data_IF_929700554430
#
_entry.id   IF_929700554430
#
_cell.length_a   1.000
_cell.length_b   1.000
_cell.length_c   1.000
_cell.angle_alpha   90.00
_cell.angle_beta   90.00
_cell.angle_gamma   90.00
#
_symmetry.space_group_name_H-M   'P 1'
#
loop_
_entity.id
_entity.type
_entity.pdbx_description
1 polymer ?
#
# COMPACT_ATOMS: atom_id res chain seq x y z
N UNK A 1 -50.83 17.41 -10.43
CA UNK A 1 -52.28 17.17 -9.17
C UNK A 1 -51.02 16.41 -8.49
N UNK A 2 -50.31 17.24 -6.84
CA UNK A 2 -50.11 16.56 -6.02
C UNK A 2 -50.97 15.93 -4.99
N UNK A 3 -50.69 14.97 -4.43
CA UNK A 3 -51.23 15.38 -2.96
C UNK A 3 -49.91 15.52 -1.96
N UNK A 4 -50.06 16.35 -0.63
CA UNK A 4 -49.18 16.49 0.16
C UNK A 4 -49.25 15.75 1.54
N UNK A 5 -47.88 15.55 2.30
CA UNK A 5 -48.19 15.48 3.87
C UNK A 5 -49.11 15.01 4.46
N UNK A 6 -48.41 14.11 5.15
CA UNK A 6 -48.62 14.04 6.89
C UNK A 6 -47.41 13.23 7.21
N UNK A 7 -47.05 14.30 8.55
CA UNK A 7 -46.31 14.57 9.29
C UNK A 7 -47.00 13.75 11.05
N UNK A 8 -45.98 13.01 11.26
CA UNK A 8 -46.50 12.65 12.78
C UNK A 8 -44.99 12.55 13.67
N UNK A 9 -45.49 13.89 14.78
CA UNK A 9 -44.58 14.04 15.56
C UNK A 9 -45.01 13.14 16.71
N UNK A 10 -44.11 12.88 17.71
CA UNK A 10 -44.03 12.28 19.09
C UNK A 10 -43.27 12.53 19.96
N UNK A 11 -42.97 13.03 20.53
CA UNK A 11 -42.20 13.91 21.94
C UNK A 11 -41.27 13.71 22.51
N UNK A 12 -40.18 13.91 22.87
CA UNK A 12 -38.82 13.93 24.16
C UNK A 12 -39.15 13.01 25.34
N UNK A 13 -38.98 11.88 25.81
CA UNK A 13 -39.05 11.39 26.81
C UNK A 13 -37.68 12.22 28.15
N UNK A 14 -37.72 13.17 28.75
CA UNK A 14 -36.93 13.21 29.85
C UNK A 14 -36.98 12.48 30.78
N UNK A 15 -35.27 11.86 31.37
CA UNK A 15 -35.99 11.09 32.93
C UNK A 15 -34.53 11.58 33.43
N UNK A 16 -34.57 13.00 34.04
CA UNK A 16 -33.37 13.04 34.87
C UNK A 16 -33.26 11.91 36.01
N UNK A 17 -32.26 11.91 36.79
CA UNK A 17 -31.61 11.74 37.71
C UNK A 17 -29.90 11.76 37.86
N UNK A 18 -29.57 12.75 38.88
CA UNK A 18 -27.99 13.09 38.74
C UNK A 18 -27.56 11.51 39.47
N UNK A 19 -26.15 11.56 39.24
CA UNK A 19 -24.56 11.17 39.83
C UNK A 19 -23.67 12.06 39.22
N UNK A 20 -23.31 12.97 40.77
CA UNK A 20 -22.42 13.48 40.73
C UNK A 20 -21.42 12.08 40.94
N UNK A 21 -19.65 12.68 40.47
CA UNK A 21 -18.95 11.38 40.60
C UNK A 21 -18.17 11.86 39.81
N UNK A 22 -17.07 12.32 40.00
CA UNK A 22 -15.44 12.26 39.48
C UNK A 22 -15.33 13.03 38.07
N UNK A 23 -14.82 13.85 37.80
CA UNK A 23 -14.15 14.62 36.86
C UNK A 23 -12.92 14.39 36.88
N UNK A 24 -12.21 13.23 36.69
CA UNK A 24 -10.92 13.00 36.34
C UNK A 24 -9.83 14.32 36.42
N UNK A 25 -10.12 14.92 36.94
CA UNK A 25 -9.11 16.39 36.20
C UNK A 25 -7.64 16.11 36.65
N UNK A 26 -6.75 15.32 35.65
CA UNK A 26 -5.09 15.43 35.77
C UNK A 26 -4.72 16.44 35.61
N UNK A 27 -4.09 17.31 36.39
CA UNK A 27 -3.36 18.47 36.15
C UNK A 27 -2.39 17.98 35.08
N UNK A 28 -2.28 18.41 33.96
CA UNK A 28 -0.74 18.22 33.25
C UNK A 28 -0.21 19.40 33.50
N UNK A 29 0.41 19.36 34.49
CA UNK A 29 1.47 20.26 34.64
C UNK A 29 2.39 20.05 33.38
N UNK A 30 2.09 20.78 32.38
CA UNK A 30 3.45 21.03 31.38
C UNK A 30 4.13 22.26 31.63
N UNK A 31 5.37 21.79 31.67
CA UNK A 31 6.20 22.97 32.31
C UNK A 31 6.21 24.28 30.92
N UNK A 32 5.82 24.88 31.24
CA UNK A 32 5.67 26.39 30.55
C UNK A 32 7.26 26.89 30.20
N UNK A 33 7.79 26.25 29.68
CA UNK A 33 9.23 27.10 29.31
C UNK A 33 8.71 28.84 28.81
N UNK A 34 8.61 29.57 29.87
CA UNK A 34 8.73 31.41 29.51
C UNK A 34 10.04 31.19 28.46
N UNK A 35 10.05 31.17 27.54
CA UNK A 35 11.36 31.45 26.76
C UNK A 35 11.92 32.97 26.96
N UNK A 36 12.36 33.28 28.29
CA UNK A 36 13.07 34.42 28.25
C UNK A 36 13.49 35.06 27.17
N UNK A 37 13.60 36.01 26.39
CA UNK A 37 14.85 35.98 25.25
C UNK A 37 15.38 37.28 25.73
N UNK A 38 16.60 36.60 27.20
CA UNK A 38 17.46 37.34 27.71
C UNK A 38 19.06 37.02 27.62
N UNK A 39 19.09 36.23 25.81
CA UNK A 39 20.24 36.14 25.74
C UNK A 39 20.95 36.52 24.44
N UNK A 40 20.07 37.17 23.67
CA UNK A 40 20.41 38.12 22.34
C UNK A 40 20.65 39.58 23.00
N UNK A 41 21.99 40.00 23.35
CA UNK A 41 22.92 41.04 23.88
C UNK A 41 22.48 41.84 22.10
N UNK A 42 22.11 43.10 21.93
CA UNK A 42 21.67 44.03 20.70
C UNK A 42 23.61 44.45 20.39
N UNK A 43 24.09 44.01 21.06
CA UNK A 43 26.04 44.08 20.53
C UNK A 43 26.04 43.69 19.31
N UNK A 44 25.43 42.69 19.13
CA UNK A 44 26.15 41.67 18.04
C UNK A 44 25.96 42.54 16.95
N UNK A 45 25.30 43.37 16.57
CA UNK A 45 24.35 44.12 15.27
C UNK A 45 25.19 45.18 15.07
N UNK A 46 25.79 46.03 16.35
CA UNK A 46 26.53 47.28 15.67
C UNK A 46 27.79 47.13 15.44
N UNK A 47 28.48 45.79 15.37
CA UNK A 47 29.43 45.33 14.36
C UNK A 47 29.41 45.25 12.42
N UNK A 48 28.30 45.24 12.61
CA UNK A 48 27.71 45.17 10.45
C UNK A 48 27.21 46.07 10.41
N UNK A 49 27.36 47.62 11.20
CA UNK A 49 26.79 48.66 10.07
C UNK A 49 27.99 49.76 9.93
N UNK A 50 29.22 49.27 9.89
CA UNK A 50 30.48 49.80 9.34
C UNK A 50 31.53 49.20 8.49
N UNK A 51 31.46 49.78 6.69
CA UNK A 51 31.65 49.46 5.96
C UNK A 51 33.18 48.59 5.71
N UNK A 52 33.28 47.63 5.20
CA UNK A 52 34.80 47.04 5.52
C UNK A 52 36.12 47.60 4.97
N UNK A 53 37.32 47.93 5.02
CA UNK A 53 38.18 48.88 4.57
C UNK A 53 39.31 47.86 3.66
N UNK A 54 38.44 46.58 2.78
CA UNK A 54 39.61 45.71 2.21
C UNK A 54 38.48 44.67 1.69
N UNK A 55 38.91 43.98 0.31
CA UNK A 55 38.39 43.37 -0.65
C UNK A 55 37.90 42.08 -0.04
N UNK A 56 36.97 41.20 0.15
CA UNK A 56 36.32 39.87 0.92
C UNK A 56 37.72 39.02 0.52
N UNK A 57 37.92 38.13 1.63
CA UNK A 57 38.56 36.95 1.12
C UNK A 57 38.27 35.74 0.49
N UNK A 58 38.83 35.09 -0.48
CA UNK A 58 38.28 34.19 -1.75
C UNK A 58 37.96 33.22 -0.60
N UNK A 59 37.26 32.23 -1.34
CA UNK A 59 36.98 30.93 -0.55
C UNK A 59 37.95 29.91 0.25
N UNK A 60 38.00 30.05 1.57
CA UNK A 60 38.48 29.54 2.64
C UNK A 60 38.92 28.05 2.36
N UNK A 61 40.05 27.25 2.28
CA UNK A 61 39.91 26.21 2.15
C UNK A 61 39.16 25.66 3.07
N UNK A 62 38.38 23.85 2.95
CA UNK A 62 37.94 23.48 4.06
C UNK A 62 39.23 22.53 4.88
N UNK A 63 38.64 22.82 6.09
CA UNK A 63 39.83 22.50 7.08
C UNK A 63 39.86 20.88 7.38
N UNK A 64 41.39 20.70 7.61
CA UNK A 64 41.69 19.09 7.76
C UNK A 64 40.49 18.46 8.38
N UNK A 65 40.21 18.70 9.41
CA UNK A 65 39.21 17.68 9.64
C UNK A 65 37.44 17.88 9.14
N UNK A 66 37.19 18.84 8.16
CA UNK A 66 36.03 18.76 7.45
C UNK A 66 36.15 17.58 6.42
N UNK A 67 38.16 18.06 5.66
CA UNK A 67 38.25 16.93 4.17
C UNK A 67 37.95 15.76 5.19
N UNK A 68 38.59 15.18 5.85
CA UNK A 68 38.48 13.71 6.93
C UNK A 68 37.42 13.36 7.25
N UNK A 69 36.64 14.21 7.78
CA UNK A 69 35.15 13.67 7.97
C UNK A 69 34.44 13.33 6.84
N UNK A 70 34.67 14.56 5.84
CA UNK A 70 33.86 13.84 4.57
C UNK A 70 34.51 13.14 3.51
N UNK A 71 35.54 12.48 4.12
CA UNK A 71 36.47 10.82 3.57
C UNK A 71 36.12 9.91 4.24
N UNK A 72 35.87 10.33 5.76
CA UNK A 72 35.57 9.25 6.13
C UNK A 72 34.08 8.55 6.14
N UNK A 73 32.94 9.20 5.70
CA UNK A 73 31.56 9.85 5.34
C UNK A 73 31.56 8.82 3.47
N UNK A 74 32.65 8.96 2.86
CA UNK A 74 33.01 8.43 1.48
C UNK A 74 33.77 7.10 1.37
N UNK A 75 34.50 6.81 2.62
CA UNK A 75 35.15 5.48 2.76
C UNK A 75 33.54 5.04 3.53
N UNK A 76 32.74 5.25 4.90
CA UNK A 76 31.74 4.62 4.83
C UNK A 76 30.56 4.46 3.58
N UNK A 77 30.34 4.83 2.97
CA UNK A 77 29.69 5.09 1.87
C UNK A 77 29.75 4.14 0.32
N UNK A 78 31.06 4.19 0.13
CA UNK A 78 31.98 3.54 -1.34
C UNK A 78 31.19 2.38 -1.32
N UNK A 79 30.89 2.36 -2.84
CA UNK A 79 30.36 0.67 -2.73
C UNK A 79 30.88 0.23 -3.37
N UNK A 80 32.69 0.06 -3.34
CA UNK A 80 33.35 -1.02 -3.26
C UNK A 80 34.00 -1.33 -1.50
N UNK A 81 33.47 -1.16 -0.55
CA UNK A 81 34.02 -1.72 0.39
C UNK A 81 33.83 -3.52 0.27
N UNK A 82 34.68 -4.09 -0.40
CA UNK A 82 34.50 -5.79 0.21
C UNK A 82 34.74 -5.85 1.73
N UNK A 83 33.43 -6.93 1.35
CA UNK A 83 32.72 -7.34 2.65
C UNK A 83 33.82 -7.88 3.52
N UNK A 84 34.50 -7.67 5.00
CA UNK A 84 35.25 -8.40 5.29
C UNK A 84 34.02 -9.59 5.80
N UNK A 85 34.63 -10.72 5.27
CA UNK A 85 34.25 -12.18 5.82
C UNK A 85 33.46 -12.10 7.38
N UNK A 86 32.40 -11.34 7.56
CA UNK A 86 31.50 -12.00 8.32
C UNK A 86 31.14 -13.47 8.15
N UNK A 87 31.99 -15.01 8.93
CA UNK A 87 31.46 -16.19 8.66
C UNK A 87 30.02 -16.12 8.97
N UNK A 88 29.26 -16.76 8.52
CA UNK A 88 27.89 -16.96 8.11
C UNK A 88 27.95 -18.56 9.48
N UNK A 89 28.08 -18.17 10.39
CA UNK A 89 27.90 -19.60 11.48
C UNK A 89 26.71 -19.86 11.37
N UNK A 90 26.94 -21.01 10.88
CA UNK A 90 25.60 -21.98 11.14
C UNK A 90 25.25 -22.37 12.43
N UNK A 91 24.49 -21.99 12.98
CA UNK A 91 24.08 -22.40 14.12
C UNK A 91 22.43 -23.62 14.28
N UNK A 92 22.59 -24.06 14.46
CA UNK A 92 21.82 -25.18 14.91
C UNK A 92 21.03 -24.69 16.02
N UNK A 93 19.80 -25.26 16.80
CA UNK A 93 19.10 -24.79 17.41
C UNK A 93 19.30 -25.62 18.67
N UNK A 94 20.80 -25.16 19.54
CA UNK A 94 20.93 -26.07 20.75
C UNK A 94 21.27 -24.76 21.81
N UNK A 95 20.58 -23.78 21.57
CA UNK A 95 20.91 -22.48 22.26
C UNK A 95 20.13 -22.43 23.76
N UNK A 96 19.82 -23.37 24.19
CA UNK A 96 19.07 -23.23 25.48
C UNK A 96 19.77 -23.68 26.67
N UNK A 97 21.47 -24.28 26.50
CA UNK A 97 21.68 -25.03 28.03
C UNK A 97 23.31 -23.76 28.02
N UNK A 98 23.79 -23.36 27.55
CA UNK A 98 24.96 -22.60 27.60
C UNK A 98 24.69 -21.24 28.17
N UNK A 99 24.05 -20.47 28.85
CA UNK A 99 24.06 -19.30 29.31
C UNK A 99 25.51 -18.51 29.99
N UNK A 100 26.57 -18.81 30.33
CA UNK A 100 27.48 -18.84 30.93
C UNK A 100 28.90 -18.15 30.20
N UNK A 101 28.48 -17.85 28.35
CA UNK A 101 29.59 -17.27 28.00
C UNK A 101 28.83 -16.06 27.49
N UNK A 102 30.23 -14.69 27.36
CA UNK A 102 29.71 -13.43 27.28
C UNK A 102 29.09 -13.23 26.03
N UNK A 103 29.37 -14.27 25.21
CA UNK A 103 28.45 -14.42 23.34
C UNK A 103 27.20 -14.75 23.68
N UNK A 104 26.98 -15.52 24.52
CA UNK A 104 25.22 -15.85 24.83
C UNK A 104 24.72 -14.78 25.26
N UNK A 105 25.22 -13.91 26.30
CA UNK A 105 25.01 -12.82 26.53
C UNK A 105 24.59 -11.82 25.86
N UNK A 106 25.32 -11.42 24.77
CA UNK A 106 25.73 -10.77 23.73
C UNK A 106 24.57 -11.23 22.56
N UNK A 107 24.66 -12.47 22.73
CA UNK A 107 23.23 -12.78 21.68
C UNK A 107 21.64 -12.28 22.41
N UNK A 108 21.71 -12.97 23.71
CA UNK A 108 20.59 -12.74 24.34
C UNK A 108 20.12 -11.40 24.28
N UNK A 109 21.25 -10.25 24.72
CA UNK A 109 20.88 -8.51 24.45
C UNK A 109 20.62 -8.60 23.05
N UNK A 110 20.92 -8.86 21.75
CA UNK A 110 20.39 -9.17 20.31
C UNK A 110 19.18 -9.42 20.35
N UNK A 111 18.57 -10.54 20.75
CA UNK A 111 17.59 -11.33 20.81
C UNK A 111 16.22 -10.22 21.46
N UNK A 112 16.65 -9.71 22.47
CA UNK A 112 15.85 -8.62 22.90
C UNK A 112 15.62 -7.18 22.97
N UNK A 113 16.02 -7.18 21.24
CA UNK A 113 15.90 -6.05 20.30
C UNK A 113 14.26 -5.75 19.85
N UNK A 114 14.16 -4.53 20.16
CA UNK A 114 12.76 -3.73 19.92
C UNK A 114 11.70 -5.09 19.21
N UNK A 115 10.34 -5.09 19.47
CA UNK A 115 9.58 -6.01 18.31
C UNK A 115 9.50 -5.62 17.04
N UNK A 116 9.78 -6.54 16.32
CA UNK A 116 9.71 -6.66 14.57
C UNK A 116 9.27 -5.31 14.14
N UNK A 117 9.84 -4.31 13.95
CA UNK A 117 9.30 -3.08 13.32
C UNK A 117 9.67 -3.59 11.52
N UNK A 118 9.02 -4.47 10.88
CA UNK A 118 9.27 -4.98 10.07
C UNK A 118 8.27 -4.35 9.07
N UNK A 119 8.70 -4.39 7.81
CA UNK A 119 8.02 -4.67 6.50
C UNK A 119 8.19 -5.77 5.82
N UNK A 120 7.05 -6.76 5.57
CA UNK A 120 7.88 -7.94 4.29
C UNK A 120 8.63 -7.44 3.45
N UNK A 121 8.97 -6.22 3.15
CA UNK A 121 9.16 -6.07 1.93
C UNK A 121 10.98 -5.66 2.50
N UNK A 122 10.98 -5.39 3.80
CA UNK A 122 12.23 -5.25 4.07
C UNK A 122 13.25 -6.22 5.02
N UNK A 123 12.10 -7.16 5.79
CA UNK A 123 12.76 -8.15 6.33
C UNK A 123 12.83 -9.38 5.45
N UNK A 124 12.29 -9.82 4.22
CA UNK A 124 12.41 -10.58 3.50
C UNK A 124 13.39 -10.96 2.45
N UNK A 125 13.41 -9.52 2.13
CA UNK A 125 14.89 -9.58 1.54
C UNK A 125 15.95 -9.49 2.19
N UNK A 126 17.15 -10.32 1.51
CA UNK A 126 18.09 -9.59 1.91
C UNK A 126 18.68 -8.38 1.86
N UNK A 127 19.49 -7.38 2.73
CA UNK A 127 19.75 -6.09 2.98
C UNK A 127 20.09 -5.06 2.00
N UNK A 128 19.71 -5.89 0.53
CA UNK A 128 20.23 -5.52 -0.95
C UNK A 128 20.00 -5.61 -2.16
N UNK A 129 18.30 -6.38 -1.69
CA UNK A 129 17.49 -7.03 -2.84
C UNK A 129 16.45 -6.24 -3.16
N UNK A 130 16.44 -5.33 -2.48
CA UNK A 130 15.02 -4.20 -2.57
C UNK A 130 15.36 -3.70 -3.78
N UNK A 131 15.89 -2.56 -4.15
CA UNK A 131 15.96 -1.98 -4.90
C UNK A 131 16.06 -3.08 -6.49
N UNK A 132 16.60 -4.00 -6.47
CA UNK A 132 16.49 -4.95 -7.37
C UNK A 132 15.17 -5.42 -7.71
N UNK A 133 13.92 -5.89 -6.66
CA UNK A 133 13.20 -6.22 -6.76
C UNK A 133 12.06 -5.13 -7.02
N UNK A 134 12.19 -3.72 -6.75
CA UNK A 134 11.43 -2.92 -7.06
C UNK A 134 11.60 -2.59 -8.66
N UNK A 135 12.82 -2.35 -9.30
CA UNK A 135 12.97 -2.43 -10.83
C UNK A 135 12.55 -3.81 -11.34
N UNK A 136 12.59 -4.82 -10.44
CA UNK A 136 11.64 -6.06 -11.18
C UNK A 136 10.12 -6.39 -11.62
N UNK A 137 9.13 -5.66 -10.39
CA UNK A 137 7.77 -4.98 -10.25
C UNK A 137 7.75 -3.84 -11.68
N UNK A 138 8.48 -3.17 -11.40
CA UNK A 138 8.36 -2.31 -12.44
C UNK A 138 8.77 -2.80 -13.62
N UNK A 139 9.43 -3.83 -14.33
CA UNK A 139 9.39 -4.53 -15.64
C UNK A 139 8.08 -5.63 -15.83
N UNK A 140 7.73 -6.29 -14.70
CA UNK A 140 6.43 -6.90 -14.45
C UNK A 140 5.63 -6.29 -15.18
N UNK A 141 5.40 -4.69 -14.40
CA UNK A 141 4.07 -3.94 -14.75
C UNK A 141 4.19 -3.54 -16.06
N UNK A 142 5.48 -2.98 -16.63
CA UNK A 142 5.41 -2.81 -17.85
C UNK A 142 5.24 -3.79 -19.06
N UNK A 143 5.66 -4.94 -19.20
CA UNK A 143 4.63 -6.02 -19.67
C UNK A 143 3.65 -6.15 -20.27
N UNK A 144 2.86 -5.87 -18.70
CA UNK A 144 1.31 -6.56 -18.54
C UNK A 144 0.61 -5.27 -19.49
N UNK A 145 1.56 -3.88 -19.13
CA UNK A 145 1.11 -2.37 -20.25
C UNK A 145 1.08 -3.01 -21.62
N UNK A 146 2.32 -3.40 -21.61
CA UNK A 146 2.39 -3.81 -23.08
C UNK A 146 1.24 -4.71 -23.85
N UNK A 147 0.50 -5.44 -23.06
CA UNK A 147 -0.38 -6.76 -23.58
C UNK A 147 -1.29 -5.45 -23.91
N UNK A 148 -1.79 -4.43 -23.60
CA UNK A 148 -3.24 -3.36 -23.30
C UNK A 148 -3.05 -2.51 -24.14
N UNK A 149 -1.58 -2.25 -25.31
CA UNK A 149 -1.83 -1.64 -25.89
C UNK A 149 -0.35 -2.38 -27.27
N UNK A 150 -1.15 -3.39 -28.15
CA UNK A 150 -0.22 -4.23 -28.78
C UNK A 150 0.73 -3.58 -30.12
N UNK A 151 -0.39 -3.10 -30.46
CA UNK A 151 -0.76 -2.07 -31.62
C UNK A 151 0.40 -0.82 -31.58
N UNK A 152 0.24 -0.33 -30.14
CA UNK A 152 1.09 0.86 -30.10
C UNK A 152 0.26 2.29 -29.86
N UNK A 153 -1.29 1.42 -30.34
CA UNK A 153 -2.86 2.32 -29.74
C UNK A 153 -3.03 2.48 -28.86
N UNK A 154 -3.29 3.25 -27.76
CA UNK A 154 -3.51 2.57 -26.50
C UNK A 154 -5.53 2.93 -26.63
N UNK A 155 -5.90 1.65 -26.09
CA UNK A 155 -7.44 1.34 -25.84
C UNK A 155 -8.17 1.79 -25.06
N UNK A 156 -9.25 1.86 -24.58
CA UNK A 156 -9.98 2.32 -23.77
C UNK A 156 -9.82 2.53 -22.48
N UNK A 157 -9.20 0.94 -21.80
CA UNK A 157 -8.89 0.57 -20.83
C UNK A 157 -7.64 1.74 -20.17
N UNK A 158 -6.93 2.24 -20.98
CA UNK A 158 -5.76 2.64 -20.86
C UNK A 158 -5.81 4.12 -20.86
N UNK A 159 -7.18 5.16 -20.45
CA UNK A 159 -7.16 6.48 -20.30
C UNK A 159 -7.56 6.54 -18.97
N UNK A 160 -6.92 7.27 -18.13
CA UNK A 160 -6.88 8.25 -16.92
C UNK A 160 -7.40 9.06 -16.60
N UNK A 161 -8.07 9.74 -17.19
CA UNK A 161 -9.12 11.13 -17.16
C UNK A 161 -9.91 10.95 -18.43
N UNK A 162 -11.31 11.25 -18.24
CA UNK A 162 -12.02 12.02 -19.51
C UNK A 162 -12.01 13.23 -19.45
N UNK A 163 -12.33 14.00 -18.42
CA UNK A 163 -11.37 15.59 -18.82
C UNK A 163 -10.16 16.11 -18.55
N UNK A 164 -10.07 17.60 -18.88
CA UNK A 164 -8.55 17.98 -18.54
C UNK A 164 -8.34 17.79 -16.96
N UNK A 165 -7.03 17.70 -16.77
CA UNK A 165 -6.99 17.59 -15.06
C UNK A 165 -7.00 16.85 -14.30
N UNK A 166 -8.11 15.83 -14.47
CA UNK A 166 -7.91 14.45 -14.08
C UNK A 166 -6.56 13.51 -13.77
N UNK A 167 -6.24 13.06 -14.59
CA UNK A 167 -4.99 12.48 -14.73
C UNK A 167 -4.08 12.97 -13.89
N UNK A 168 -4.07 13.98 -13.40
CA UNK A 168 -3.15 14.44 -12.24
C UNK A 168 -3.94 14.48 -10.68
N UNK A 169 -4.98 14.28 -10.83
CA UNK A 169 -5.93 13.90 -9.63
C UNK A 169 -5.80 12.70 -9.26
N UNK A 170 -6.10 11.50 -10.57
CA UNK A 170 -5.76 10.25 -10.81
C UNK A 170 -4.07 10.19 -10.06
N UNK A 171 -3.16 10.63 -10.58
CA UNK A 171 -2.17 10.53 -9.84
C UNK A 171 -1.89 10.46 -8.24
N UNK A 172 -2.24 12.03 -7.84
CA UNK A 172 -1.96 12.53 -6.95
C UNK A 172 -3.33 11.42 -5.93
N UNK A 173 -4.54 10.82 -5.85
CA UNK A 173 -4.71 9.90 -5.76
C UNK A 173 -4.08 8.57 -5.40
N UNK A 174 -3.41 8.40 -6.27
CA UNK A 174 -2.62 6.67 -6.48
C UNK A 174 -1.45 7.26 -5.46
N UNK A 175 -0.41 8.49 -5.63
CA UNK A 175 0.51 8.11 -4.66
C UNK A 175 -0.13 8.72 -3.08
N UNK A 176 -1.20 8.85 -2.63
CA UNK A 176 -1.76 9.39 -1.57
C UNK A 176 -2.40 7.61 -1.30
N UNK A 177 -2.92 6.51 -1.97
CA UNK A 177 -3.07 5.06 -1.05
C UNK A 177 -1.84 4.80 -1.41
N UNK A 178 -0.73 4.95 -2.12
CA UNK A 178 0.35 3.94 -2.02
C UNK A 178 0.94 4.73 -0.92
N UNK A 179 0.97 5.53 0.08
CA UNK A 179 1.25 5.95 1.37
C UNK A 179 0.57 5.79 2.20
N UNK A 180 -0.79 5.45 2.36
CA UNK A 180 -1.76 4.53 3.23
C UNK A 180 -1.04 3.00 3.40
N UNK A 181 -0.55 2.31 2.13
CA UNK A 181 -0.44 1.31 2.32
C UNK A 181 0.62 0.78 2.92
N UNK A 182 1.77 1.85 3.11
CA UNK A 182 2.60 1.98 4.09
C UNK A 182 2.45 2.27 5.95
N UNK A 183 0.84 2.63 6.19
CA UNK A 183 0.63 3.35 7.02
C UNK A 183 -0.28 1.97 7.93
N UNK A 184 -0.42 0.97 6.99
CA UNK A 184 -0.78 -0.21 7.96
C UNK A 184 -0.05 -0.97 8.72
N UNK A 185 -0.99 -2.01 9.41
CA UNK A 185 -0.04 -2.69 10.57
C UNK A 185 0.72 -3.28 9.77
N UNK A 186 1.93 -3.77 10.71
CA UNK A 186 2.71 -4.73 10.93
C UNK A 186 1.67 -5.99 10.36
N UNK A 187 1.02 -6.72 11.14
CA UNK A 187 0.39 -7.98 11.03
C UNK A 187 -0.29 -8.10 9.76
N UNK A 188 -1.07 -7.17 9.46
CA UNK A 188 -1.67 -6.55 8.45
C UNK A 188 -0.93 -6.62 7.14
N UNK A 189 0.66 -5.96 6.86
CA UNK A 189 1.35 -6.00 6.28
C UNK A 189 1.77 -7.81 5.68
N UNK A 190 1.98 -8.74 6.68
CA UNK A 190 2.32 -9.59 6.58
C UNK A 190 1.31 -10.97 6.32
N UNK A 191 0.85 -10.88 6.60
CA UNK A 191 -0.78 -11.62 5.99
C UNK A 191 -0.99 -11.16 4.52
N UNK A 192 -0.76 -9.80 4.35
CA UNK A 192 -1.19 -9.51 2.62
C UNK A 192 0.13 -9.91 1.85
N UNK A 193 0.88 -10.39 2.60
CA UNK A 193 2.43 -10.61 1.84
C UNK A 193 2.48 -12.13 1.66
N UNK A 194 1.80 -13.37 2.64
CA UNK A 194 1.70 -14.41 2.34
C UNK A 194 0.39 -15.02 1.49
N UNK A 195 -0.25 -14.13 1.59
CA UNK A 195 -1.71 -14.07 0.28
C UNK A 195 -1.25 -13.72 -0.90
N UNK A 196 -0.36 -12.70 -1.16
CA UNK A 196 -0.06 -12.37 -2.46
C UNK A 196 0.85 -13.68 -2.78
N UNK A 197 1.77 -13.56 -1.86
CA UNK A 197 3.09 -15.05 -2.38
C UNK A 197 2.07 -16.58 -2.85
N UNK A 198 0.86 -16.36 -2.21
CA UNK A 198 -0.09 -17.90 -2.73
C UNK A 198 -0.41 -18.11 -3.74
N UNK A 199 -1.29 -16.25 -4.26
CA UNK A 199 -2.05 -16.01 -5.60
C UNK A 199 -0.64 -16.25 -6.02
N UNK A 200 0.85 -15.42 -6.33
CA UNK A 200 1.42 -15.36 -7.28
C UNK A 200 1.87 -16.86 -7.72
N UNK A 201 2.37 -17.94 -6.36
CA UNK A 201 2.21 -19.29 -6.90
C UNK A 201 1.30 -19.98 -7.72
N UNK A 202 0.24 -20.00 -7.20
CA UNK A 202 -1.37 -20.28 -8.18
C UNK A 202 -1.19 -20.10 -9.71
N UNK A 203 -0.76 -18.32 -10.47
CA UNK A 203 -0.87 -17.47 -11.12
C UNK A 203 0.38 -18.38 -12.23
N UNK A 204 1.81 -18.73 -11.26
CA UNK A 204 3.00 -19.03 -12.15
C UNK A 204 2.34 -20.64 -12.77
N UNK A 205 1.92 -21.20 -12.43
CA UNK A 205 1.10 -22.49 -13.61
C UNK A 205 2.06 -23.26 -13.45
N UNK A 206 3.22 -23.81 -11.99
CA UNK A 206 4.34 -24.90 -12.34
C UNK A 206 5.49 -24.59 -12.98
N UNK A 207 5.66 -23.15 -13.16
CA UNK A 207 6.83 -22.60 -13.73
C UNK A 207 7.95 -22.25 -12.75
N UNK A 208 9.01 -23.22 -12.32
CA UNK A 208 9.94 -23.38 -10.97
C UNK A 208 10.69 -22.58 -10.83
N UNK A 209 11.20 -21.66 -11.87
CA UNK A 209 11.50 -20.15 -12.24
C UNK A 209 10.96 -18.90 -11.75
N UNK A 210 9.67 -19.14 -12.15
CA UNK A 210 8.60 -18.11 -11.52
C UNK A 210 8.44 -18.28 -9.40
N UNK A 211 8.29 -19.30 -9.70
CA UNK A 211 7.79 -19.98 -7.95
C UNK A 211 8.86 -19.56 -7.20
N UNK A 212 9.61 -19.67 -7.73
CA UNK A 212 11.45 -18.91 -6.89
C UNK A 212 11.82 -17.73 -6.99
N UNK A 213 11.13 -17.02 -8.04
CA UNK A 213 11.75 -15.15 -7.80
C UNK A 213 10.30 -15.00 -7.29
N UNK A 214 8.83 -15.50 -7.52
CA UNK A 214 7.73 -14.47 -6.89
C UNK A 214 8.16 -15.04 -5.12
N UNK A 215 8.25 -16.21 -5.02
CA UNK A 215 8.47 -16.62 -3.20
C UNK A 215 9.38 -15.61 -3.05
N UNK A 216 10.63 -15.13 -3.68
CA UNK A 216 11.57 -14.21 -2.60
C UNK A 216 11.73 -13.02 -2.91
N UNK A 217 10.72 -12.49 -4.02
CA UNK A 217 10.70 -10.94 -3.91
C UNK A 217 9.60 -10.48 -3.95
N UNK A 218 8.92 -9.98 -2.34
CA UNK A 218 7.44 -9.64 -2.38
C UNK A 218 6.94 -8.47 -3.10
N UNK A 219 8.17 -7.32 -3.41
CA UNK A 219 7.30 -6.18 -4.63
C UNK A 219 6.82 -6.88 -5.82
N UNK A 220 7.66 -7.24 -6.26
CA UNK A 220 7.49 -8.48 -7.11
C UNK A 220 6.46 -9.45 -7.84
N UNK A 221 5.86 -10.10 -6.35
CA UNK A 221 4.99 -10.95 -6.37
C UNK A 221 3.48 -9.93 -6.45
N UNK A 222 3.28 -8.87 -6.01
CA UNK A 222 2.32 -7.79 -5.89
C UNK A 222 2.06 -7.46 -6.62
N UNK A 223 3.27 -7.04 -7.74
CA UNK A 223 3.24 -6.60 -8.99
C UNK A 223 2.76 -7.46 -10.44
N UNK A 224 2.83 -8.99 -9.79
CA UNK A 224 2.66 -9.79 -10.84
C UNK A 224 1.60 -10.33 -10.93
N UNK A 225 0.24 -10.18 -9.52
CA UNK A 225 -0.56 -10.88 -8.92
C UNK A 225 -1.88 -9.40 -9.15
N UNK A 226 -1.19 -8.35 -8.92
CA UNK A 226 -1.73 -6.99 -9.39
C UNK A 226 -2.14 -6.96 -10.95
N UNK A 227 -0.92 -6.76 -11.46
CA UNK A 227 -0.87 -6.64 -13.17
C UNK A 227 -1.82 -7.41 -13.91
N UNK A 228 -1.33 -8.92 -13.31
CA UNK A 228 -2.28 -10.06 -14.18
C UNK A 228 -3.44 -9.81 -14.11
N UNK A 229 -4.35 -9.78 -13.08
CA UNK A 229 -5.38 -9.44 -13.15
C UNK A 229 -6.02 -8.50 -13.98
N UNK A 230 -5.31 -7.56 -13.62
CA UNK A 230 -5.74 -6.07 -14.55
C UNK A 230 -5.22 -6.19 -16.02
N UNK A 231 -4.72 -6.88 -17.14
CA UNK A 231 -4.02 -7.14 -17.92
C UNK A 231 -4.75 -8.40 -18.61
N UNK A 232 -5.57 -8.95 -17.64
CA UNK A 232 -6.89 -10.31 -18.17
C UNK A 232 -8.06 -9.47 -18.10
N UNK A 233 -7.97 -8.13 -17.39
CA UNK A 233 -9.54 -7.67 -17.38
C UNK A 233 -10.55 -8.26 -16.24
N UNK A 234 -9.70 -9.38 -15.21
CA UNK A 234 -10.68 -9.91 -14.51
C UNK A 234 -10.72 -9.10 -12.98
N UNK A 235 -10.76 -7.77 -13.05
CA UNK A 235 -10.86 -6.85 -12.09
C UNK A 235 -12.60 -6.57 -12.08
N UNK A 236 -13.19 -6.48 -10.63
CA UNK A 236 -14.55 -5.47 -10.10
C UNK A 236 -14.29 -4.93 -11.12
N UNK A 237 -13.80 -3.55 -11.66
CA UNK A 237 -13.83 -2.25 -12.07
C UNK A 237 -14.66 -2.52 -13.75
N UNK A 238 -14.19 -3.70 -14.70
CA UNK A 238 -14.31 -4.43 -15.81
C UNK A 238 -15.75 -5.22 -15.82
N UNK A 239 -16.38 -5.82 -14.37
CA UNK A 239 -17.26 -6.50 -14.06
C UNK A 239 -18.71 -6.04 -14.03
N UNK A 240 -19.26 -5.93 -15.55
CA UNK A 240 -20.58 -5.34 -16.15
C UNK A 240 -21.39 -6.45 -16.04
N UNK A 241 -22.21 -6.76 -15.35
CA UNK A 241 -23.46 -7.70 -15.22
C UNK A 241 -24.22 -7.70 -16.39
N UNK A 242 -24.62 -8.30 -16.93
CA UNK A 242 -25.35 -8.06 -18.27
C UNK A 242 -27.41 -8.13 -17.43
N UNK A 243 -27.69 -9.43 -16.69
CA UNK A 243 -28.92 -9.21 -15.95
C UNK A 243 -29.20 -8.59 -14.36
N UNK A 244 -30.00 -8.48 -14.57
CA UNK A 244 -30.61 -7.97 -12.56
C UNK A 244 -29.90 -8.87 -11.70
N UNK A 245 -30.10 -9.74 -11.95
CA UNK A 245 -29.72 -10.93 -11.18
C UNK A 245 -28.10 -11.11 -10.96
N UNK A 246 -27.41 -11.34 -11.89
CA UNK A 246 -26.28 -11.00 -11.81
C UNK A 246 -25.28 -10.01 -11.53
N UNK A 247 -26.22 -9.24 -11.60
CA UNK A 247 -25.83 -7.36 -10.62
C UNK A 247 -26.07 -7.92 -9.50
N UNK A 248 -27.15 -8.25 -8.65
CA UNK A 248 -27.39 -8.45 -7.84
C UNK A 248 -26.05 -9.62 -6.75
N UNK A 249 -26.03 -10.79 -7.41
CA UNK A 249 -25.25 -11.63 -7.21
C UNK A 249 -23.81 -10.77 -6.85
N UNK A 250 -23.49 -10.51 -8.03
CA UNK A 250 -21.85 -9.24 -7.98
C UNK A 250 -21.59 -8.33 -6.85
N UNK A 251 -23.16 -7.70 -6.60
CA UNK A 251 -22.90 -7.07 -5.46
C UNK A 251 -22.80 -7.79 -3.56
N UNK A 252 -23.71 -8.84 -3.75
CA UNK A 252 -23.33 -10.10 -2.69
C UNK A 252 -22.12 -10.26 -2.60
N UNK A 253 -21.17 -10.50 -3.19
CA UNK A 253 -20.05 -10.55 -3.22
C UNK A 253 -19.07 -9.54 -2.70
N UNK A 254 -19.03 -8.53 -3.39
CA UNK A 254 -18.37 -7.38 -3.04
C UNK A 254 -18.54 -7.01 -1.82
N UNK A 255 -19.91 -7.26 -1.11
CA UNK A 255 -20.62 -6.83 0.26
C UNK A 255 -19.49 -7.77 0.90
N UNK A 256 -19.41 -9.45 0.79
CA UNK A 256 -19.21 -10.31 1.61
C UNK A 256 -17.30 -9.86 1.65
N UNK A 257 -17.04 -9.57 0.53
CA UNK A 257 -15.65 -8.75 0.23
C UNK A 257 -15.20 -7.96 1.26
N UNK A 258 -16.03 -7.12 1.32
CA UNK A 258 -16.24 -5.49 2.06
C UNK A 258 -16.27 -6.78 3.63
N UNK A 259 -16.90 -7.21 3.98
CA UNK A 259 -17.20 -7.76 5.31
C UNK A 259 -15.99 -8.44 5.75
N UNK A 260 -15.05 -9.15 4.96
CA UNK A 260 -13.47 -9.48 5.38
C UNK A 260 -12.84 -8.66 6.31
N UNK A 261 -13.05 -7.14 5.01
CA UNK A 261 -11.89 -6.37 5.86
C UNK A 261 -12.46 -5.30 7.08
N UNK A 262 -13.91 -5.26 7.09
CA UNK A 262 -14.46 -4.62 8.72
C UNK A 262 -14.88 -5.56 9.17
N UNK A 263 -14.14 -6.29 9.86
CA UNK A 263 -14.77 -7.27 10.72
C UNK A 263 -15.56 -6.56 12.19
N UNK A 264 -15.04 -5.58 12.49
CA UNK A 264 -15.05 -4.80 13.50
C UNK A 264 -16.26 -3.55 13.50
N UNK A 265 -16.47 -3.27 12.15
CA UNK A 265 -17.47 -1.57 12.06
C UNK A 265 -16.34 -0.73 11.72
N UNK A 266 -14.80 -0.92 12.04
CA UNK A 266 -14.15 -0.18 12.08
C UNK A 266 -13.86 0.32 10.90
N UNK A 267 -13.59 1.28 9.83
CA UNK A 267 -12.81 1.14 8.74
C UNK A 267 -11.32 1.00 8.45
N UNK A 268 -10.77 0.20 8.03
CA UNK A 268 -9.27 0.11 7.57
C UNK A 268 -8.18 1.07 7.24
N UNK A 269 -7.29 1.34 7.40
CA UNK A 269 -6.51 2.41 6.57
C UNK A 269 -6.54 2.26 5.09
N UNK A 270 -6.67 1.12 4.75
CA UNK A 270 -7.06 0.79 2.98
C UNK A 270 -8.56 1.53 2.52
N UNK A 271 -9.43 1.31 3.07
CA UNK A 271 -10.76 2.08 2.92
C UNK A 271 -10.76 3.63 2.78
N UNK A 272 -10.01 4.48 1.84
CA UNK A 272 -9.54 5.54 1.51
C UNK A 272 -10.41 6.50 0.29
N UNK A 273 -11.61 6.62 0.04
CA UNK A 273 -12.34 7.49 -0.63
C UNK A 273 -11.19 8.72 -0.88
N UNK A 274 -10.92 9.91 0.03
CA UNK A 274 -10.56 10.96 0.10
C UNK A 274 -10.01 11.31 1.27
N UNK A 275 -8.75 11.75 0.68
CA UNK A 275 -7.32 12.17 1.52
C UNK A 275 -7.08 13.67 1.71
N UNK A 276 -8.71 14.23 0.79
CA UNK A 276 -8.43 15.65 0.45
C UNK A 276 -9.64 15.99 0.43
N UNK A 277 -10.56 17.33 0.63
CA UNK A 277 -11.77 17.76 0.34
C UNK A 277 -11.94 17.53 -1.31
N UNK A 278 -13.76 16.83 -1.71
CA UNK A 278 -14.14 16.62 -3.07
C UNK A 278 -13.13 15.57 -3.66
N UNK A 279 -12.52 14.87 -2.75
CA UNK A 279 -11.49 13.94 -4.06
C UNK A 279 -12.74 12.35 -4.01
N UNK A 280 -13.67 12.05 -3.03
CA UNK A 280 -14.52 11.09 -2.84
C UNK A 280 -15.34 11.35 -4.37
N UNK A 281 -15.98 12.70 -4.54
CA UNK A 281 -16.82 12.83 -5.74
C UNK A 281 -15.89 12.93 -6.87
N UNK A 282 -14.65 13.15 -7.08
CA UNK A 282 -13.41 12.44 -8.21
C UNK A 282 -14.02 10.73 -8.10
N UNK A 283 -13.18 10.38 -7.27
CA UNK A 283 -13.42 9.08 -7.55
C UNK A 283 -14.62 8.21 -7.81
N UNK A 284 -15.94 9.10 -7.21
CA UNK A 284 -16.84 8.43 -7.91
C UNK A 284 -17.44 8.83 -9.36
N UNK A 285 -16.91 10.20 -9.84
CA UNK A 285 -16.84 10.03 -11.66
C UNK A 285 -16.08 9.31 -12.35
N UNK A 286 -14.95 9.56 -11.73
CA UNK A 286 -13.91 8.01 -12.54
C UNK A 286 -14.47 6.37 -12.37
N UNK A 287 -15.08 6.04 -11.47
CA UNK A 287 -15.61 4.81 -11.69
C UNK A 287 -16.51 5.04 -11.91
N UNK A 288 -17.62 5.78 -12.40
CA UNK A 288 -18.98 5.69 -13.36
C UNK A 288 -18.66 5.79 -14.82
N UNK A 289 -17.10 6.37 -15.08
CA UNK A 289 -16.72 6.79 -16.38
C UNK A 289 -15.87 5.45 -16.44
N UNK A 290 -15.26 4.91 -16.01
CA UNK A 290 -14.69 3.27 -15.97
C UNK A 290 -15.99 2.59 -16.30
N UNK A 291 -17.04 2.04 -15.47
CA UNK A 291 -17.76 1.12 -16.07
C UNK A 291 -18.42 1.32 -17.52
N UNK A 292 -18.67 2.95 -17.71
CA UNK A 292 -19.14 2.91 -19.58
C UNK A 292 -18.00 2.97 -20.38
N UNK A 293 -16.87 3.35 -19.96
CA UNK A 293 -15.62 2.72 -21.04
C UNK A 293 -15.70 1.11 -20.70
N UNK A 294 -15.55 0.61 -19.96
CA UNK A 294 -16.17 -1.06 -20.02
C UNK A 294 -17.17 -1.80 -20.90
N UNK A 295 -18.55 -1.21 -21.19
CA UNK A 295 -19.14 -0.95 -22.27
C UNK A 295 -19.09 -0.55 -23.43
N UNK A 296 -17.99 0.23 -24.09
CA UNK A 296 -17.52 0.87 -25.07
C UNK A 296 -16.13 -0.12 -25.80
N UNK A 297 -15.71 -1.28 -24.78
CA UNK A 297 -14.81 -2.36 -25.35
C UNK A 297 -15.68 -2.84 -26.38
N UNK A 298 -15.12 -3.68 -27.81
CA UNK A 298 -15.27 -4.67 -28.71
C UNK A 298 -15.73 -5.96 -27.83
N UNK A 299 -16.92 -6.71 -29.08
CA UNK A 299 -17.43 -7.28 -28.35
C UNK A 299 -16.80 -8.78 -28.13
N UNK A 300 -15.58 -8.77 -28.87
CA UNK A 300 -14.40 -10.14 -28.74
C UNK A 300 -14.05 -10.21 -27.57
N UNK A 301 -13.29 -8.36 -27.25
CA UNK A 301 -12.80 -8.21 -25.50
C UNK A 301 -13.56 -8.66 -24.63
N UNK A 302 -14.81 -8.02 -24.62
CA UNK A 302 -16.16 -8.36 -23.82
C UNK A 302 -16.54 -10.00 -23.45
N UNK A 303 -16.52 -10.74 -24.13
CA UNK A 303 -16.21 -12.10 -24.22
C UNK A 303 -15.42 -12.73 -23.95
N UNK A 304 -14.08 -12.51 -23.97
CA UNK A 304 -12.83 -12.90 -23.43
C UNK A 304 -12.77 -12.21 -22.32
N UNK A 305 -13.24 -11.39 -21.73
CA UNK A 305 -13.26 -10.83 -20.25
C UNK A 305 -14.32 -11.79 -19.50
N UNK A 306 -15.05 -12.41 -20.26
CA UNK A 306 -16.05 -13.32 -19.26
C UNK A 306 -15.24 -14.81 -18.91
N UNK A 307 -14.74 -15.05 -19.97
CA UNK A 307 -13.71 -16.48 -20.18
C UNK A 307 -12.75 -16.50 -19.23
N UNK A 308 -12.08 -15.13 -19.21
CA UNK A 308 -10.61 -15.22 -18.70
C UNK A 308 -11.45 -14.73 -16.73
N UNK A 309 -12.29 -14.25 -16.85
CA UNK A 309 -12.76 -13.67 -15.26
C UNK A 309 -13.34 -15.57 -14.43
N UNK A 310 -13.91 -16.35 -14.98
CA UNK A 310 -14.62 -17.43 -15.09
C UNK A 310 -13.24 -17.95 -14.39
N UNK A 311 -12.15 -18.43 -15.29
CA UNK A 311 -11.03 -19.49 -14.94
C UNK A 311 -10.29 -18.65 -14.16
N UNK A 312 -9.90 -17.35 -14.19
CA UNK A 312 -9.38 -16.37 -12.94
C UNK A 312 -10.32 -17.00 -11.42
N UNK A 313 -11.73 -16.79 -11.33
CA UNK A 313 -12.09 -17.40 -10.01
C UNK A 313 -12.46 -18.46 -9.48
N UNK A 314 -12.08 -19.59 -11.02
CA UNK A 314 -11.74 -21.19 -10.53
C UNK A 314 -10.40 -21.39 -9.52
N UNK A 315 -9.51 -20.70 -10.51
CA UNK A 315 -8.19 -21.14 -10.51
C UNK A 315 -7.61 -21.00 -9.02
N UNK A 316 -8.00 -19.36 -8.69
CA UNK A 316 -7.71 -18.68 -7.60
C UNK A 316 -8.42 -18.87 -6.54
N UNK A 317 -10.20 -19.31 -6.38
CA UNK A 317 -10.92 -19.54 -5.32
C UNK A 317 -11.88 -20.41 -5.22
N UNK A 318 -11.86 -21.35 -6.28
CA UNK A 318 -12.92 -22.31 -6.39
C UNK A 318 -12.59 -23.55 -5.79
N UNK A 319 -11.50 -24.12 -6.07
CA UNK A 319 -10.73 -25.14 -5.61
C UNK A 319 -11.77 -26.45 -5.45
N UNK A 320 -12.19 -27.14 -6.45
CA UNK A 320 -13.28 -27.76 -7.22
C UNK A 320 -14.54 -27.78 -6.27
N UNK A 321 -14.79 -26.90 -5.63
CA UNK A 321 -15.97 -26.86 -5.20
C UNK A 321 -17.34 -26.70 -6.51
N UNK A 322 -17.69 -27.81 -6.44
CA UNK A 322 -18.83 -27.51 -8.03
C UNK A 322 -19.72 -26.26 -7.79
N UNK A 323 -20.58 -26.13 -6.95
CA UNK A 323 -21.38 -25.24 -6.44
C UNK A 323 -20.88 -23.43 -7.44
N UNK A 324 -19.77 -23.40 -6.55
CA UNK A 324 -19.15 -22.28 -6.95
C UNK A 324 -18.77 -21.82 -8.35
N UNK A 325 -17.90 -23.49 -8.78
CA UNK A 325 -17.85 -23.56 -10.28
C UNK A 325 -19.39 -23.06 -11.35
N UNK A 326 -19.93 -23.63 -11.40
CA UNK A 326 -21.45 -23.84 -11.43
C UNK A 326 -21.73 -22.45 -11.55
N UNK A 327 -21.22 -21.19 -10.45
CA UNK A 327 -22.06 -20.06 -10.62
C UNK A 327 -20.76 -18.89 -11.15
N UNK A 328 -19.56 -19.53 -11.53
CA UNK A 328 -18.12 -18.73 -12.12
C UNK A 328 -19.00 -19.07 -13.58
N UNK A 329 -18.93 -20.09 -14.15
CA UNK A 329 -19.54 -20.16 -15.14
C UNK A 329 -20.89 -19.73 -15.97
N UNK A 330 -22.03 -19.73 -14.99
CA UNK A 330 -22.81 -19.04 -15.47
C UNK A 330 -23.49 -17.51 -15.27
N UNK A 331 -22.62 -16.99 -14.33
CA UNK A 331 -22.35 -15.27 -13.92
C UNK A 331 -20.85 -15.09 -13.82
N UNK A 332 -20.42 -14.76 -15.29
CA UNK A 332 -18.94 -14.04 -15.49
C UNK A 332 -18.73 -12.41 -14.05
N UNK A 333 -19.86 -11.72 -14.18
CA UNK A 333 -19.82 -10.86 -13.28
C UNK A 333 -19.12 -11.16 -11.63
N UNK A 334 -19.92 -12.09 -11.34
CA UNK A 334 -19.66 -13.05 -10.13
C UNK A 334 -18.45 -13.18 -10.03
N UNK A 335 -17.83 -14.43 -10.96
CA UNK A 335 -16.48 -14.61 -10.93
C UNK A 335 -15.24 -12.92 -11.55
N UNK A 336 -15.61 -12.24 -11.78
CA UNK A 336 -14.91 -10.61 -11.86
C UNK A 336 -14.91 -9.87 -10.55
N UNK A 337 -15.58 -10.18 -9.44
CA UNK A 337 -16.35 -9.39 -8.68
C UNK A 337 -15.36 -10.16 -7.33
N UNK A 338 -15.10 -11.05 -7.54
CA UNK A 338 -14.23 -12.15 -6.52
C UNK A 338 -12.30 -11.45 -6.86
N UNK A 339 -12.30 -11.11 -5.73
CA UNK A 339 -10.93 -10.69 -5.46
C UNK A 339 -9.88 -10.61 -4.39
N UNK A 340 -8.54 -11.31 -4.63
CA UNK A 340 -7.70 -11.84 -3.20
C UNK A 340 -8.21 -10.35 -2.34
N UNK A 341 -7.96 -11.07 -1.24
CA UNK A 341 -7.97 -10.09 0.10
C UNK A 341 -6.90 -9.09 0.17
N UNK A 342 -6.40 -8.95 -0.02
CA UNK A 342 -4.84 -8.44 -0.42
C UNK A 342 -5.38 -6.99 -1.09
N UNK A 343 -6.27 -6.69 -1.80
CA UNK A 343 -6.69 -6.13 -2.83
C UNK A 343 -7.97 -4.52 -2.20
N UNK A 344 -7.89 -3.44 -1.86
CA UNK A 344 -9.39 -3.12 -2.09
C UNK A 344 -8.80 -1.65 -2.62
#
# INVERSE_FOLDING_TARGET
MDPAFMLSSIKPVSLGKSFTGAALSCPRTLPRALWTMEKYSLDKYTKMSTPPESPPPGPSKPSAQWVSFTDSLKEKFSPFRGKSTKVMANYSQSALTVSSTPFFLIQGKVSTMPPFKGDPDTTINRNYMQDADRYMAQCITMQYKMTAAPLGVYNVQCTEGTIRGQAEDARNLALSTSFRMKQRTVSQKFADYTETRRKALIGAHGCTYEEKLLAKFPISARAYVRSGAEAKSTCTRYANGATAAEKYMAACVDKQSMSRLVPTGVYGVTCNDGNTKQVAEYKRVQALAAKFRANQQPSLVKESIKFESAKYARDYFGHLCSYEESLFNSFPAVAASMRPSISY
#
